data_IF_855446453849
#
_entry.id   IF_855446453849
#
_cell.length_a   1.000
_cell.length_b   1.000
_cell.length_c   1.000
_cell.angle_alpha   90.00
_cell.angle_beta   90.00
_cell.angle_gamma   90.00
#
_symmetry.space_group_name_H-M   'P 1'
#
loop_
_entity.id
_entity.type
_entity.pdbx_description
1 polymer ?
#
# COMPACT_ATOMS: atom_id res chain seq x y z
N UNK A 1 -1.05 42.86 -15.98
CA UNK A 1 -1.20 42.09 -15.17
C UNK A 1 -0.49 41.85 -14.49
N UNK A 2 0.61 41.87 -12.80
CA UNK A 2 1.58 41.98 -12.12
C UNK A 2 1.48 40.61 -12.45
N UNK A 3 2.57 39.71 -12.21
CA UNK A 3 2.86 38.37 -12.09
C UNK A 3 3.52 38.21 -10.88
N UNK A 4 2.68 37.60 -9.37
CA UNK A 4 3.43 37.76 -8.65
C UNK A 4 4.22 36.80 -8.00
N UNK A 5 4.93 36.89 -7.53
CA UNK A 5 6.55 35.55 -7.23
C UNK A 5 6.03 34.56 -6.57
N UNK A 6 6.03 33.23 -6.53
CA UNK A 6 5.36 32.17 -5.89
C UNK A 6 6.45 32.44 -4.38
N UNK A 7 5.46 32.59 -3.41
CA UNK A 7 5.79 32.61 -1.97
C UNK A 7 6.78 31.39 -1.65
N UNK A 8 7.88 31.58 -0.61
CA UNK A 8 8.27 30.61 -0.64
C UNK A 8 7.53 29.64 0.37
N UNK A 9 8.00 28.51 0.69
CA UNK A 9 7.06 27.22 0.80
C UNK A 9 7.74 27.37 2.64
N UNK A 10 6.79 27.11 3.61
CA UNK A 10 7.62 27.09 5.03
C UNK A 10 8.17 25.95 5.22
N UNK A 11 9.45 25.94 4.82
CA UNK A 11 10.12 24.76 5.39
C UNK A 11 10.02 23.94 6.56
N UNK A 12 8.69 22.53 6.33
CA UNK A 12 9.01 21.68 7.63
C UNK A 12 10.45 20.99 7.83
N UNK A 13 11.40 21.73 8.81
CA UNK A 13 12.38 21.61 8.77
C UNK A 13 12.90 19.60 8.14
N UNK A 14 13.42 20.29 7.24
CA UNK A 14 14.21 19.14 6.54
C UNK A 14 15.50 18.87 7.52
N UNK A 15 15.68 17.40 8.40
CA UNK A 15 16.76 17.58 9.22
C UNK A 15 18.45 17.85 8.61
N UNK A 16 18.79 19.05 9.02
CA UNK A 16 20.11 19.65 8.76
C UNK A 16 21.26 17.95 8.59
N UNK A 17 21.79 17.89 7.46
CA UNK A 17 23.20 16.65 7.00
C UNK A 17 23.36 16.58 8.75
N UNK A 18 22.99 16.04 9.78
CA UNK A 18 23.80 15.81 10.76
C UNK A 18 24.24 14.23 10.99
N UNK A 19 25.30 14.00 11.40
CA UNK A 19 25.97 12.86 11.42
C UNK A 19 25.51 11.54 10.47
N UNK A 20 26.35 10.96 10.14
CA UNK A 20 26.09 9.71 9.11
C UNK A 20 25.95 8.58 10.31
N UNK A 21 26.28 8.89 11.35
CA UNK A 21 25.96 8.00 12.48
C UNK A 21 23.91 7.77 13.27
N UNK A 22 23.46 8.75 12.49
CA UNK A 22 21.95 8.48 13.07
C UNK A 22 21.14 7.87 12.09
N UNK A 23 21.80 7.98 11.20
CA UNK A 23 20.78 6.96 9.81
C UNK A 23 20.90 5.41 9.91
N UNK A 24 21.79 4.54 10.84
CA UNK A 24 21.93 3.46 10.65
C UNK A 24 21.12 3.01 11.41
N UNK A 25 20.62 1.64 11.17
CA UNK A 25 19.50 0.66 12.11
C UNK A 25 18.13 1.36 12.28
N UNK A 26 17.80 2.38 11.44
CA UNK A 26 16.56 3.01 11.33
C UNK A 26 15.10 2.69 11.29
N UNK A 27 14.29 2.47 11.55
CA UNK A 27 12.97 2.11 11.49
C UNK A 27 12.35 3.59 10.32
N UNK A 28 12.06 2.97 9.12
CA UNK A 28 11.35 4.32 8.18
C UNK A 28 10.32 3.65 7.64
N UNK A 29 9.31 4.92 8.19
CA UNK A 29 7.73 4.65 8.37
C UNK A 29 7.13 5.93 7.05
N UNK A 30 6.50 5.20 5.39
CA UNK A 30 5.77 6.03 5.21
C UNK A 30 4.69 5.91 4.97
N UNK A 31 4.12 6.30 5.78
CA UNK A 31 2.31 6.74 6.30
C UNK A 31 1.78 8.18 5.89
N UNK A 32 0.84 8.37 6.50
CA UNK A 32 0.05 9.75 6.85
C UNK A 32 0.41 10.28 8.24
N UNK A 33 1.31 11.60 8.69
CA UNK A 33 1.18 11.73 9.84
C UNK A 33 0.88 13.16 9.99
N UNK A 34 -0.25 13.60 9.36
CA UNK A 34 -0.68 14.62 9.20
C UNK A 34 -1.30 15.67 10.87
N UNK A 35 -1.38 14.79 11.80
CA UNK A 35 -1.95 14.57 13.19
C UNK A 35 -1.62 13.48 14.17
N UNK A 36 -1.53 13.94 15.30
CA UNK A 36 -1.58 13.04 16.30
C UNK A 36 -2.19 12.12 16.53
N UNK A 37 -3.47 11.95 15.98
CA UNK A 37 -4.35 10.29 16.00
C UNK A 37 -3.89 10.11 13.85
N UNK A 38 -3.33 10.69 13.69
CA UNK A 38 -2.85 9.91 12.34
C UNK A 38 -2.61 8.48 11.97
N UNK A 39 -3.24 7.68 11.23
CA UNK A 39 -2.67 6.34 11.04
C UNK A 39 -1.33 5.89 11.49
N UNK A 40 -0.12 6.84 10.89
CA UNK A 40 1.14 6.56 10.89
C UNK A 40 1.68 6.35 12.35
N UNK A 41 0.66 7.27 12.90
CA UNK A 41 1.74 7.24 14.31
C UNK A 41 1.44 6.15 15.22
N UNK A 42 0.14 5.14 14.84
CA UNK A 42 -0.59 4.10 15.49
C UNK A 42 0.17 2.84 14.80
N UNK A 43 0.55 2.93 13.21
CA UNK A 43 1.68 2.13 12.61
C UNK A 43 3.18 2.33 13.21
N UNK A 44 3.31 2.98 14.05
CA UNK A 44 5.04 3.16 15.05
C UNK A 44 4.67 2.35 16.46
N UNK A 45 3.09 2.45 16.58
CA UNK A 45 3.10 1.85 17.84
C UNK A 45 3.21 0.64 17.77
N UNK A 46 2.08 -0.33 16.42
CA UNK A 46 2.32 -1.29 15.66
C UNK A 46 3.58 -1.97 16.04
N UNK A 47 5.13 -1.42 15.44
CA UNK A 47 6.06 -1.86 15.72
C UNK A 47 6.75 -1.61 16.93
N UNK A 48 6.21 -0.79 17.85
CA UNK A 48 6.84 -0.97 19.24
C UNK A 48 6.11 -1.65 19.94
N UNK A 49 5.31 -2.58 19.60
CA UNK A 49 4.46 -3.68 20.34
C UNK A 49 5.43 -4.91 20.44
N UNK A 50 6.10 -5.10 19.67
CA UNK A 50 7.42 -5.98 19.77
C UNK A 50 8.38 -5.72 20.59
N UNK A 51 9.05 -4.09 20.74
CA UNK A 51 10.03 -3.61 21.51
C UNK A 51 10.44 -3.02 20.70
N UNK A 52 11.57 -2.59 21.19
CA UNK A 52 12.75 -1.28 21.19
C UNK A 52 12.70 -1.14 19.41
N UNK A 53 12.30 -0.22 19.10
CA UNK A 53 12.67 0.41 17.16
C UNK A 53 14.05 1.16 16.77
N UNK A 54 14.97 1.13 17.34
CA UNK A 54 16.10 2.13 16.81
C UNK A 54 15.37 3.51 17.15
N UNK A 55 15.93 4.38 16.42
CA UNK A 55 15.77 5.35 15.48
C UNK A 55 14.64 5.59 14.68
N UNK A 56 13.10 6.17 14.56
CA UNK A 56 12.34 6.06 13.95
C UNK A 56 12.39 7.36 13.32
N UNK A 57 12.09 7.44 11.45
CA UNK A 57 11.67 8.60 10.62
C UNK A 57 10.54 8.44 9.95
N UNK A 58 9.75 9.66 10.23
CA UNK A 58 8.42 9.86 9.22
C UNK A 58 8.55 10.36 7.97
N UNK A 59 7.93 9.93 6.88
CA UNK A 59 7.53 10.63 5.50
C UNK A 59 6.31 10.50 5.38
N UNK A 60 5.89 11.31 5.15
CA UNK A 60 4.25 11.68 5.04
C UNK A 60 3.94 11.43 3.70
N UNK A 61 3.00 10.46 2.97
CA UNK A 61 2.81 10.29 1.98
C UNK A 61 1.63 10.94 1.71
N UNK A 62 1.41 12.10 1.78
CA UNK A 62 0.45 12.78 1.15
C UNK A 62 0.85 14.34 0.55
N UNK A 63 0.05 14.17 -0.58
CA UNK A 63 0.80 15.65 -0.98
C UNK A 63 0.15 16.72 -1.05
N UNK A 64 0.56 17.99 -1.10
CA UNK A 64 -0.09 18.73 -1.35
C UNK A 64 -0.92 19.34 -2.94
N UNK A 65 -1.75 19.55 -2.89
CA UNK A 65 -3.09 19.91 -4.09
C UNK A 65 -3.47 21.38 -4.03
N UNK A 66 -3.58 22.18 -4.49
CA UNK A 66 -4.51 23.14 -4.44
C UNK A 66 -4.69 23.95 -2.61
N UNK A 67 -3.61 23.60 -2.07
CA UNK A 67 -3.74 23.90 -0.54
C UNK A 67 -4.42 22.53 0.17
N UNK A 68 -4.59 21.86 -0.67
CA UNK A 68 -5.58 20.24 0.16
C UNK A 68 -4.35 19.27 0.17
N UNK A 69 -4.17 18.50 1.06
CA UNK A 69 -3.38 17.54 1.76
C UNK A 69 -4.13 16.26 1.13
N UNK A 70 -3.29 15.59 -0.02
CA UNK A 70 -4.43 14.16 -0.21
C UNK A 70 -3.48 13.14 -0.67
N UNK A 71 -3.88 12.33 -1.52
CA UNK A 71 -2.97 10.81 -2.19
C UNK A 71 -3.08 11.29 -3.68
N UNK A 72 -2.50 10.80 -4.56
CA UNK A 72 -2.67 11.13 -6.21
C UNK A 72 -4.10 10.18 -6.34
N UNK A 73 -4.33 8.87 -5.99
CA UNK A 73 -5.96 8.73 -6.54
C UNK A 73 -6.85 9.49 -6.42
N UNK A 74 -7.18 10.42 -5.13
CA UNK A 74 -8.41 11.19 -5.27
C UNK A 74 -8.37 12.19 -5.62
N UNK A 75 -7.35 12.51 -6.63
CA UNK A 75 -7.27 13.67 -7.30
C UNK A 75 -7.95 13.27 -8.68
N UNK A 76 -7.23 12.52 -9.27
CA UNK A 76 -7.89 11.41 -10.32
C UNK A 76 -9.13 11.20 -10.30
N UNK A 77 -9.67 10.52 -8.77
CA UNK A 77 -11.23 10.17 -8.80
C UNK A 77 -11.83 11.85 -8.73
N UNK A 78 -11.65 12.92 -8.08
CA UNK A 78 -12.45 14.34 -8.47
C UNK A 78 -12.33 14.46 -10.24
N UNK A 79 -11.02 14.39 -10.43
CA UNK A 79 -11.38 14.42 -12.36
C UNK A 79 -12.17 13.20 -12.53
N UNK A 80 -12.34 12.19 -12.36
CA UNK A 80 -13.35 11.16 -13.56
C UNK A 80 -14.44 11.23 -12.74
N UNK A 81 -14.89 11.84 -11.57
CA UNK A 81 -16.38 12.16 -11.47
C UNK A 81 -16.80 13.75 -12.03
N UNK A 82 -16.31 14.22 -11.54
CA UNK A 82 -16.31 15.93 -12.31
C UNK A 82 -16.58 15.13 -13.88
N UNK A 83 -16.00 14.72 -14.88
CA UNK A 83 -16.13 14.17 -16.06
C UNK A 83 -17.40 13.08 -16.20
N UNK A 84 -17.81 12.55 -15.69
CA UNK A 84 -18.48 11.44 -15.56
C UNK A 84 -19.99 11.56 -15.08
N UNK A 85 -19.79 12.76 -14.17
CA UNK A 85 -21.06 12.89 -14.15
C UNK A 85 -21.72 14.08 -14.63
N UNK A 86 -21.35 14.72 -15.55
CA UNK A 86 -21.64 15.90 -16.07
C UNK A 86 -22.31 15.85 -16.79
N UNK A 87 -22.48 15.00 -17.83
CA UNK A 87 -23.04 14.65 -18.92
C UNK A 87 -23.28 13.25 -19.52
N UNK A 88 -24.18 12.97 -19.88
CA UNK A 88 -24.14 11.23 -20.61
C UNK A 88 -22.95 11.11 -21.69
N UNK A 89 -22.00 10.46 -21.57
CA UNK A 89 -20.78 10.41 -22.56
C UNK A 89 -21.37 9.57 -23.45
N UNK A 90 -20.68 9.48 -24.59
CA UNK A 90 -20.41 8.29 -25.57
C UNK A 90 -19.48 7.13 -24.86
N UNK A 91 -19.75 5.87 -25.19
CA UNK A 91 -19.17 4.69 -24.54
C UNK A 91 -17.92 4.87 -25.02
N UNK A 92 -17.32 5.11 -26.06
CA UNK A 92 -15.53 5.44 -26.06
C UNK A 92 -15.01 6.74 -25.16
N UNK A 93 -15.57 7.50 -25.52
CA UNK A 93 -15.51 8.77 -24.28
C UNK A 93 -15.40 8.08 -22.77
N UNK A 94 -16.08 7.40 -22.60
CA UNK A 94 -16.28 7.25 -21.10
C UNK A 94 -15.27 6.12 -20.80
N UNK A 95 -15.31 5.17 -21.55
CA UNK A 95 -14.23 4.19 -21.41
C UNK A 95 -12.93 5.02 -21.35
N UNK A 96 -12.35 6.21 -22.57
CA UNK A 96 -11.27 6.72 -22.28
C UNK A 96 -11.11 7.52 -20.86
N UNK A 97 -12.04 7.75 -20.24
CA UNK A 97 -12.21 8.65 -18.82
C UNK A 97 -11.61 7.74 -17.79
N UNK A 98 -12.53 6.30 -17.66
CA UNK A 98 -12.08 5.31 -16.92
C UNK A 98 -10.37 4.58 -16.91
N UNK A 99 -10.51 4.75 -18.29
CA UNK A 99 -8.72 4.32 -18.53
C UNK A 99 -7.67 5.10 -17.99
N UNK A 100 -8.14 6.72 -18.56
CA UNK A 100 -7.29 7.58 -18.12
C UNK A 100 -7.39 7.82 -16.17
N UNK A 101 -8.12 7.64 -15.99
CA UNK A 101 -8.35 7.82 -14.21
C UNK A 101 -7.69 6.56 -13.71
N UNK A 102 -7.46 4.86 -13.84
CA UNK A 102 -7.04 3.94 -14.19
C UNK A 102 -5.63 4.29 -13.69
N UNK A 103 -4.91 4.57 -15.20
CA UNK A 103 -3.49 5.45 -15.34
C UNK A 103 -3.27 5.96 -14.70
N UNK A 104 -3.83 7.26 -14.15
CA UNK A 104 -3.41 7.94 -13.45
C UNK A 104 -3.12 8.37 -11.88
N UNK A 105 -4.42 7.30 -11.70
CA UNK A 105 -4.42 6.94 -10.62
C UNK A 105 -3.55 5.97 -9.81
N UNK A 106 -3.20 4.74 -10.66
CA UNK A 106 -2.53 3.81 -10.06
C UNK A 106 -1.06 4.47 -10.45
N UNK A 107 -0.63 4.84 -11.28
CA UNK A 107 0.86 4.94 -11.34
C UNK A 107 1.70 6.64 -10.87
N UNK A 108 0.55 7.21 -10.86
CA UNK A 108 0.46 8.39 -9.22
C UNK A 108 1.24 7.85 -8.02
N UNK A 109 0.22 7.03 -7.46
CA UNK A 109 0.47 6.41 -6.45
C UNK A 109 1.72 5.89 -6.44
N UNK A 110 2.12 5.08 -7.06
CA UNK A 110 3.70 4.49 -7.23
C UNK A 110 4.63 5.23 -7.35
N UNK A 111 4.56 6.02 -8.08
CA UNK A 111 5.61 7.51 -8.59
C UNK A 111 5.71 8.18 -7.09
N UNK A 112 4.68 8.27 -6.58
CA UNK A 112 4.85 8.89 -5.36
C UNK A 112 5.56 8.30 -4.03
N UNK A 113 5.23 6.94 -3.85
CA UNK A 113 6.11 5.94 -2.97
C UNK A 113 7.47 5.79 -3.27
N UNK A 114 7.86 6.08 -4.94
CA UNK A 114 9.34 5.69 -5.06
C UNK A 114 9.75 7.03 -5.38
N UNK A 115 9.20 8.48 -5.58
CA UNK A 115 9.54 9.67 -5.09
C UNK A 115 9.88 9.53 -3.86
N UNK A 116 9.37 9.35 -2.76
CA UNK A 116 9.36 8.75 -0.81
C UNK A 116 11.00 8.11 -1.22
N UNK A 117 10.70 7.16 -1.65
CA UNK A 117 11.96 6.25 -1.07
C UNK A 117 13.13 7.24 -1.72
N UNK A 118 12.96 7.39 -3.06
CA UNK A 118 14.58 8.10 -3.41
C UNK A 118 15.02 8.92 -2.33
N UNK A 119 13.78 10.12 -1.85
CA UNK A 119 14.38 11.07 -0.53
C UNK A 119 15.05 10.35 0.35
N UNK A 120 14.41 9.03 1.17
CA UNK A 120 14.96 8.34 2.14
C UNK A 120 16.46 7.69 1.86
N UNK A 121 16.54 7.53 0.24
CA UNK A 121 17.93 6.99 -0.30
C UNK A 121 18.87 7.95 0.04
N UNK A 122 18.47 9.35 -0.63
CA UNK A 122 19.97 10.38 -0.89
C UNK A 122 19.76 10.70 0.70
N UNK A 123 19.21 10.65 1.79
CA UNK A 123 19.08 10.62 3.41
C UNK A 123 20.43 9.78 3.47
N UNK A 124 21.23 8.57 3.23
CA UNK A 124 21.97 8.11 3.36
C UNK A 124 22.19 6.94 4.13
N UNK A 125 20.32 6.35 4.64
CA UNK A 125 20.31 5.44 5.42
C UNK A 125 21.13 3.88 5.23
N UNK A 126 21.46 3.19 5.91
CA UNK A 126 22.30 2.01 6.24
C UNK A 126 21.29 0.72 6.87
N UNK A 127 21.64 -0.24 7.12
CA UNK A 127 20.98 -1.18 7.61
C UNK A 127 19.48 -1.29 8.15
N UNK A 128 18.70 -0.32 7.72
CA UNK A 128 17.68 0.39 8.15
C UNK A 128 16.18 -0.40 6.98
N UNK A 129 15.45 -0.13 7.77
CA UNK A 129 14.38 -0.74 7.02
C UNK A 129 13.15 0.16 7.19
N UNK A 130 12.73 0.25 5.61
CA UNK A 130 11.25 1.17 5.12
C UNK A 130 10.20 0.45 5.15
N UNK A 131 8.89 0.68 5.68
CA UNK A 131 7.62 0.61 6.10
C UNK A 131 6.75 1.28 5.08
N UNK A 132 6.19 0.84 3.97
CA UNK A 132 4.97 1.42 3.41
C UNK A 132 3.76 0.62 4.02
N UNK A 133 3.22 1.30 4.49
CA UNK A 133 1.65 0.82 5.47
C UNK A 133 0.57 0.67 4.42
N UNK A 134 1.12 0.88 3.46
CA UNK A 134 -0.62 0.97 2.70
C UNK A 134 -0.48 -0.10 1.41
N UNK A 135 -1.81 -0.56 0.98
CA UNK A 135 -1.88 -1.31 0.07
C UNK A 135 -2.88 -0.77 -0.51
N UNK A 136 -2.83 -1.01 -1.99
CA UNK A 136 -3.67 -1.06 -3.13
C UNK A 136 -3.68 -1.97 -3.84
N UNK A 137 -5.02 -2.91 -3.91
CA UNK A 137 -4.92 -3.47 -4.80
C UNK A 137 -6.52 -3.81 -5.66
N UNK A 138 -7.04 -4.15 -6.89
CA UNK A 138 -7.68 -4.18 -8.13
C UNK A 138 -9.22 -3.93 -7.09
N UNK A 139 -9.87 -4.91 -5.55
CA UNK A 139 -10.73 -4.34 -5.57
C UNK A 139 -10.77 -3.20 -4.11
N UNK A 140 -9.35 -2.26 -4.23
CA UNK A 140 -9.60 -1.19 -3.36
C UNK A 140 -9.91 -0.29 -4.71
N UNK A 141 -9.35 -0.17 -5.84
CA UNK A 141 -10.02 0.61 -7.08
C UNK A 141 -11.07 0.61 -7.44
N UNK A 142 -11.98 -1.00 -7.41
CA UNK A 142 -13.10 -0.75 -7.73
C UNK A 142 -14.16 0.02 -6.85
N UNK A 143 -13.45 0.02 -5.21
CA UNK A 143 -14.21 0.57 -4.49
C UNK A 143 -14.17 1.94 -4.49
N UNK A 144 -12.98 2.71 -4.75
CA UNK A 144 -12.85 4.25 -5.30
C UNK A 144 -13.58 4.51 -6.57
N UNK A 145 -13.83 3.67 -7.27
CA UNK A 145 -14.19 3.85 -8.37
C UNK A 145 -16.25 4.15 -8.51
N UNK A 146 -16.46 3.19 -7.44
CA UNK A 146 -17.95 3.14 -7.27
C UNK A 146 -18.28 4.48 -6.12
N UNK A 147 -17.23 4.55 -5.08
CA UNK A 147 -17.24 5.69 -4.26
C UNK A 147 -18.43 6.45 -4.64
N UNK A 148 -18.77 7.43 -5.84
CA UNK A 148 -19.54 8.52 -5.56
C UNK A 148 -20.86 8.09 -5.86
N UNK A 149 -20.64 6.54 -6.17
CA UNK A 149 -22.64 5.89 -5.94
C UNK A 149 -23.19 5.72 -4.58
N UNK A 150 -22.36 5.98 -3.64
CA UNK A 150 -22.75 5.69 -2.28
C UNK A 150 -22.81 6.76 -1.69
N UNK A 151 -21.83 7.85 -2.08
CA UNK A 151 -21.63 9.12 -1.33
C UNK A 151 -22.38 10.31 -1.57
N UNK A 152 -22.09 10.95 -0.95
CA UNK A 152 -23.15 12.54 -0.77
C UNK A 152 -22.55 13.60 -1.78
N UNK A 153 -21.39 13.38 -2.37
CA UNK A 153 -21.51 14.71 -2.83
C UNK A 153 -21.45 14.68 -4.63
N UNK A 154 -22.35 13.58 -5.07
CA UNK A 154 -23.38 13.74 -6.22
C UNK A 154 -24.57 13.81 -5.91
N UNK A 155 -25.72 14.77 -6.68
CA UNK A 155 -26.91 14.44 -6.26
C UNK A 155 -27.44 13.33 -7.02
N UNK A 156 -28.84 12.79 -6.95
CA UNK A 156 -29.16 11.59 -7.29
C UNK A 156 -29.15 12.07 -8.95
N UNK A 157 -29.72 12.24 -9.55
CA UNK A 157 -29.58 12.60 -11.18
C UNK A 157 -27.67 12.82 -11.62
N UNK A 158 -27.52 13.16 -10.94
CA UNK A 158 -25.64 13.21 -11.30
C UNK A 158 -25.27 11.43 -10.93
N UNK A 159 -25.44 11.03 -9.69
CA UNK A 159 -25.43 9.65 -10.09
C UNK A 159 -25.81 8.48 -10.80
N UNK A 160 -26.74 8.76 -11.12
CA UNK A 160 -27.59 8.40 -12.81
C UNK A 160 -27.07 8.28 -13.91
N UNK A 161 -26.03 9.80 -14.08
CA UNK A 161 -25.41 10.22 -15.12
C UNK A 161 -23.83 9.33 -15.24
N UNK A 162 -23.57 9.30 -13.57
CA UNK A 162 -22.13 8.56 -13.52
C UNK A 162 -22.15 7.04 -13.50
N UNK A 163 -23.60 6.99 -13.02
CA UNK A 163 -23.35 5.34 -13.35
C UNK A 163 -23.48 5.05 -14.64
N UNK A 164 -24.68 5.65 -15.53
CA UNK A 164 -24.96 5.35 -17.23
C UNK A 164 -23.12 5.15 -17.80
N UNK A 165 -22.26 6.07 -17.28
CA UNK A 165 -21.13 6.62 -18.06
C UNK A 165 -20.29 5.29 -17.89
N UNK A 166 -19.78 5.05 -16.28
CA UNK A 166 -19.39 3.92 -15.82
C UNK A 166 -20.15 2.36 -16.45
N UNK A 167 -20.95 2.36 -16.76
CA UNK A 167 -21.72 0.98 -16.95
C UNK A 167 -21.32 1.00 -18.79
N UNK A 168 -21.11 1.91 -19.44
CA UNK A 168 -21.16 2.58 -21.05
C UNK A 168 -19.44 1.51 -20.97
N UNK A 169 -18.93 2.43 -20.03
CA UNK A 169 -17.26 2.07 -20.20
C UNK A 169 -16.98 0.79 -20.41
N UNK A 170 -17.68 0.52 -19.46
CA UNK A 170 -17.34 -1.59 -19.47
C UNK A 170 -18.07 -2.45 -20.67
N UNK A 171 -19.46 -1.72 -20.78
CA UNK A 171 -20.17 -2.36 -21.73
C UNK A 171 -20.76 -1.46 -22.29
N UNK A 172 -19.95 -1.52 -23.84
CA UNK A 172 -20.34 -0.62 -24.80
C UNK A 172 -21.83 -0.52 -25.64
N UNK A 173 -22.42 -1.60 -25.44
CA UNK A 173 -23.61 -2.29 -26.07
C UNK A 173 -24.47 -2.32 -25.02
N UNK A 174 -24.52 -2.07 -23.69
CA UNK A 174 -24.90 -1.83 -22.85
C UNK A 174 -25.66 -2.95 -22.43
N UNK A 175 -25.29 -4.59 -22.51
CA UNK A 175 -25.83 -6.10 -23.12
C UNK A 175 -26.06 -6.08 -21.35
N UNK A 176 -25.56 -5.91 -20.66
CA UNK A 176 -26.10 -6.48 -19.02
C UNK A 176 -25.64 -5.57 -18.42
N UNK A 177 -26.69 -4.78 -17.29
CA UNK A 177 -26.27 -4.42 -16.18
C UNK A 177 -26.14 -5.26 -15.25
N UNK A 178 -26.51 -6.31 -14.57
CA UNK A 178 -25.97 -7.62 -13.99
C UNK A 178 -25.11 -8.07 -14.04
N UNK A 179 -23.90 -7.64 -15.08
CA UNK A 179 -22.51 -8.20 -15.06
C UNK A 179 -21.57 -6.84 -14.82
N UNK A 180 -22.13 -5.64 -14.60
CA UNK A 180 -21.39 -4.55 -14.73
C UNK A 180 -20.24 -4.22 -13.65
N UNK A 181 -20.49 -5.10 -12.49
CA UNK A 181 -19.43 -4.95 -11.29
C UNK A 181 -18.13 -6.20 -11.57
N UNK A 182 -18.81 -7.05 -12.35
CA UNK A 182 -17.58 -7.92 -13.06
C UNK A 182 -16.67 -7.49 -14.03
N UNK A 183 -17.33 -6.43 -15.11
CA UNK A 183 -17.00 -6.08 -16.20
C UNK A 183 -15.60 -4.94 -15.77
N UNK A 184 -16.65 -4.63 -14.80
CA UNK A 184 -15.53 -3.14 -13.96
C UNK A 184 -14.37 -3.70 -13.27
N UNK A 185 -14.46 -4.46 -12.41
CA UNK A 185 -13.31 -5.38 -11.78
C UNK A 185 -12.18 -5.92 -12.84
N UNK A 186 -12.94 -6.41 -14.28
CA UNK A 186 -12.12 -6.82 -15.13
C UNK A 186 -11.36 -5.75 -15.97
N UNK A 187 -12.05 -4.28 -16.12
CA UNK A 187 -11.23 -3.30 -16.82
C UNK A 187 -9.84 -2.88 -15.86
N UNK A 188 -10.37 -3.09 -14.39
CA UNK A 188 -9.22 -2.39 -13.32
C UNK A 188 -8.14 -3.50 -13.43
N UNK A 189 -8.37 -4.81 -13.16
CA UNK A 189 -7.42 -6.12 -13.61
C UNK A 189 -6.78 -5.65 -14.70
N UNK A 190 -6.99 -5.56 -15.94
CA UNK A 190 -6.73 -5.49 -17.51
C UNK A 190 -5.70 -3.84 -17.39
N UNK A 191 -6.46 -2.95 -16.58
CA UNK A 191 -5.53 -1.66 -16.36
C UNK A 191 -4.05 -1.69 -15.82
N UNK A 192 -4.25 -2.44 -14.00
CA UNK A 192 -2.87 -3.27 -13.77
C UNK A 192 -1.81 -3.76 -14.43
N UNK A 193 -2.24 -4.89 -15.34
CA UNK A 193 -1.59 -5.90 -16.03
C UNK A 193 -1.52 -4.96 -17.30
N UNK A 194 -1.64 -4.38 -18.07
CA UNK A 194 -1.70 -4.35 -19.57
C UNK A 194 -1.18 -2.46 -19.23
N UNK A 195 -1.33 -2.10 -19.27
CA UNK A 195 -0.76 -0.50 -19.23
C UNK A 195 0.54 -0.23 -19.19
N UNK A 196 0.76 0.29 -20.08
CA UNK A 196 2.79 0.75 -20.27
C UNK A 196 3.06 1.70 -19.17
N UNK A 197 2.17 2.87 -18.98
CA UNK A 197 2.00 3.64 -17.96
C UNK A 197 2.36 3.28 -16.33
N UNK A 198 1.62 2.07 -15.73
CA UNK A 198 1.36 1.11 -15.04
C UNK A 198 2.95 0.52 -14.74
N UNK A 199 3.33 -0.14 -15.70
CA UNK A 199 4.25 -1.23 -15.66
C UNK A 199 5.46 -0.11 -15.98
N UNK A 200 5.81 1.13 -16.47
CA UNK A 200 6.44 2.09 -16.35
C UNK A 200 7.18 2.62 -15.02
N UNK A 201 6.03 2.90 -14.29
CA UNK A 201 5.97 3.22 -12.75
C UNK A 201 6.08 2.11 -11.82
N UNK A 202 6.19 0.79 -12.18
CA UNK A 202 6.46 -0.37 -11.58
C UNK A 202 7.65 -0.64 -11.46
N UNK A 203 8.44 -0.14 -12.74
CA UNK A 203 9.96 -0.56 -13.33
C UNK A 203 10.76 0.36 -12.42
N UNK A 204 10.03 1.50 -12.54
CA UNK A 204 11.10 2.49 -11.78
C UNK A 204 11.13 2.68 -10.21
N UNK A 205 9.45 1.85 -10.05
CA UNK A 205 9.31 1.23 -8.10
C UNK A 205 11.18 0.28 -7.66
N UNK A 206 10.83 -0.43 -8.52
CA UNK A 206 11.53 -2.38 -8.67
C UNK A 206 13.01 -1.26 -8.81
N UNK A 207 13.75 -0.51 -9.60
CA UNK A 207 14.75 -0.01 -9.76
C UNK A 207 15.31 0.65 -8.40
N UNK A 208 14.51 1.79 -7.39
CA UNK A 208 14.59 2.41 -6.44
C UNK A 208 14.89 1.84 -5.21
N UNK A 209 14.01 0.38 -5.00
CA UNK A 209 14.20 -0.49 -4.23
C UNK A 209 15.39 -1.32 -4.13
N UNK A 210 15.92 -1.96 -5.18
CA UNK A 210 17.25 -1.93 -5.23
C UNK A 210 18.53 -1.37 -5.45
N UNK A 211 18.19 -0.04 -5.87
CA UNK A 211 19.35 1.27 -4.94
C UNK A 211 19.22 1.36 -3.51
N UNK A 212 18.02 1.57 -2.79
CA UNK A 212 18.10 1.80 -1.27
C UNK A 212 18.52 0.23 -0.79
N UNK A 213 18.59 -1.29 -1.37
CA UNK A 213 18.59 -1.99 -0.48
C UNK A 213 19.71 -2.35 -0.92
N UNK A 214 20.73 -1.43 -1.83
CA UNK A 214 22.37 -1.58 -2.19
C UNK A 214 23.12 -1.17 -1.04
N UNK A 215 22.59 -0.15 -0.40
CA UNK A 215 22.93 -0.18 1.15
C UNK A 215 22.67 -0.67 2.47
N UNK A 216 21.99 -1.86 1.94
CA UNK A 216 22.26 -3.16 2.65
C UNK A 216 20.71 -2.03 3.75
N UNK A 217 19.72 -2.34 3.25
CA UNK A 217 18.04 -1.87 4.17
C UNK A 217 17.56 -2.79 3.05
N UNK A 218 16.75 -2.64 3.73
CA UNK A 218 15.23 -3.65 3.37
C UNK A 218 13.46 -2.87 2.70
N UNK A 219 12.78 -2.99 2.86
CA UNK A 219 11.69 -2.33 2.04
C UNK A 219 10.69 -3.07 2.46
N UNK A 220 9.37 -2.89 3.51
CA UNK A 220 8.60 -3.80 3.89
C UNK A 220 7.49 -3.08 3.07
N UNK A 221 6.27 -4.11 2.63
CA UNK A 221 4.55 -3.37 2.28
C UNK A 221 3.81 -4.27 2.79
N UNK A 222 2.74 -3.69 3.09
CA UNK A 222 1.28 -4.31 4.11
C UNK A 222 0.76 -4.62 2.36
N UNK A 223 0.42 -5.58 3.02
CA UNK A 223 -0.53 -6.78 1.86
C UNK A 223 -1.77 -6.41 1.27
N UNK A 224 -2.63 -5.26 2.02
CA UNK A 224 -3.74 -4.91 1.71
C UNK A 224 -4.55 -5.04 2.72
N UNK A 225 -5.89 -4.89 2.68
CA UNK A 225 -7.26 -5.13 3.64
C UNK A 225 -8.28 -5.51 2.90
N UNK A 226 -8.37 -6.58 1.95
CA UNK A 226 -9.44 -5.85 0.48
C UNK A 226 -9.73 -7.90 0.50
N UNK A 227 -9.48 -8.40 1.94
CA UNK A 227 -9.96 -9.82 1.94
C UNK A 227 -11.46 -10.51 2.05
N UNK A 228 -12.30 -9.31 2.56
CA UNK A 228 -13.57 -9.50 3.37
C UNK A 228 -14.51 -9.27 2.07
N UNK A 229 -14.31 -8.31 1.67
CA UNK A 229 -14.69 -7.72 0.01
C UNK A 229 -14.11 -8.98 -0.84
N UNK A 230 -13.19 -9.21 -0.88
CA UNK A 230 -12.85 -10.59 -1.45
C UNK A 230 -14.02 -11.92 -1.32
N UNK A 231 -14.11 -12.18 -0.19
CA UNK A 231 -14.92 -13.28 0.28
C UNK A 231 -16.75 -13.12 0.01
N UNK A 232 -16.83 -11.43 -0.12
CA UNK A 232 -17.98 -10.90 -0.48
C UNK A 232 -18.57 -10.95 -1.73
N UNK A 233 -17.61 -10.61 -2.52
CA UNK A 233 -17.63 -10.91 -3.80
C UNK A 233 -17.57 -12.14 -4.23
N UNK A 234 -16.63 -13.03 -3.59
CA UNK A 234 -16.99 -14.37 -4.57
C UNK A 234 -18.64 -15.25 -4.32
N UNK A 235 -18.78 -15.06 -2.88
CA UNK A 235 -20.74 -15.35 -2.44
C UNK A 235 -21.32 -14.44 -3.44
N UNK A 236 -20.73 -13.44 -3.69
CA UNK A 236 -21.93 -12.71 -5.18
C UNK A 236 -21.83 -13.15 -6.30
N UNK A 237 -20.98 -13.83 -6.81
CA UNK A 237 -20.99 -14.71 -8.32
C UNK A 237 -20.06 -13.56 -9.14
N UNK A 238 -18.63 -13.28 -7.78
CA UNK A 238 -17.87 -12.51 -9.22
C UNK A 238 -17.02 -13.45 -9.72
N UNK A 239 -16.24 -13.51 -10.83
CA UNK A 239 -15.24 -14.17 -11.63
C UNK A 239 -13.99 -13.63 -11.02
N UNK A 240 -13.73 -14.65 -9.72
CA UNK A 240 -12.39 -14.32 -9.01
C UNK A 240 -11.13 -15.39 -9.42
N UNK A 241 -10.01 -15.17 -9.62
CA UNK A 241 -8.99 -16.03 -10.27
C UNK A 241 -8.10 -15.76 -9.09
N UNK A 242 -7.74 -15.11 -8.20
CA UNK A 242 -7.02 -14.58 -7.06
C UNK A 242 -5.95 -13.41 -7.62
N UNK A 243 -6.21 -13.24 -8.54
CA UNK A 243 -5.43 -11.50 -8.55
C UNK A 243 -6.14 -10.45 -8.28
N UNK A 244 -6.88 -10.35 -7.59
CA UNK A 244 -8.03 -9.40 -6.98
C UNK A 244 -7.44 -8.50 -5.66
N UNK A 245 -6.43 -9.48 -4.98
CA UNK A 245 -5.94 -8.94 -3.44
C UNK A 245 -4.40 -8.97 -4.02
N UNK A 246 -3.93 -8.63 -5.46
CA UNK A 246 -2.68 -8.27 -5.22
C UNK A 246 -2.47 -6.78 -5.07
N UNK A 247 -1.56 -6.86 -4.39
CA UNK A 247 -0.74 -4.75 -4.18
C UNK A 247 -0.42 -4.53 -5.00
N UNK A 248 -0.76 -3.20 -5.80
CA UNK A 248 0.31 -2.50 -6.49
C UNK A 248 1.82 -2.38 -6.32
N UNK A 249 2.09 -2.41 -4.96
CA UNK A 249 3.31 -2.19 -4.42
C UNK A 249 3.94 -3.56 -4.46
N UNK A 250 3.67 -4.70 -4.25
CA UNK A 250 4.65 -5.89 -4.45
C UNK A 250 5.21 -5.79 -5.49
N UNK A 251 6.14 -6.15 -5.25
CA UNK A 251 7.47 -6.32 -6.15
C UNK A 251 8.62 -7.26 -5.59
N UNK A 252 8.83 -8.39 -6.50
CA UNK A 252 9.92 -9.31 -5.92
C UNK A 252 11.36 -9.00 -4.78
N UNK A 253 11.47 -7.50 -5.15
CA UNK A 253 12.49 -6.79 -4.26
C UNK A 253 11.51 -6.33 -2.67
N UNK A 254 10.64 -6.43 -2.99
CA UNK A 254 9.96 -6.04 -1.56
C UNK A 254 9.14 -7.42 -0.51
N UNK A 255 10.03 -7.43 1.06
CA UNK A 255 8.90 -8.22 1.71
C UNK A 255 7.55 -7.71 1.54
N UNK A 256 6.50 -8.53 1.18
CA UNK A 256 4.97 -8.16 1.32
C UNK A 256 4.27 -8.93 2.76
N UNK A 257 3.85 -8.49 3.66
CA UNK A 257 3.27 -8.44 5.38
C UNK A 257 1.44 -8.85 4.96
N UNK A 258 0.87 -9.57 4.87
CA UNK A 258 -0.50 -10.15 5.45
C UNK A 258 -0.44 -9.76 7.24
N UNK A 259 -1.97 -9.73 7.42
CA UNK A 259 -2.41 -9.44 8.66
C UNK A 259 -2.95 -10.59 8.87
N UNK A 260 -2.78 -11.27 10.20
CA UNK A 260 -3.20 -12.92 10.82
C UNK A 260 -4.33 -12.47 12.39
N UNK A 261 -5.23 -13.12 12.77
CA UNK A 261 -6.05 -12.72 13.80
C UNK A 261 -5.75 -13.75 14.92
N UNK A 262 -5.79 -13.90 15.98
CA UNK A 262 -5.69 -15.20 16.75
C UNK A 262 -7.29 -15.62 17.11
N UNK A 263 -7.62 -16.62 17.24
CA UNK A 263 -9.37 -17.20 17.33
C UNK A 263 -9.07 -17.73 18.67
N UNK A 264 -9.89 -17.46 19.20
CA UNK A 264 -10.24 -18.11 20.67
C UNK A 264 -9.71 -19.43 21.23
N UNK A 265 -9.22 -20.32 20.20
CA UNK A 265 -8.56 -21.24 20.90
C UNK A 265 -7.19 -20.96 20.58
N UNK A 266 -6.82 -20.00 20.50
CA UNK A 266 -5.07 -19.70 20.40
C UNK A 266 -4.62 -19.85 18.91
N UNK A 267 -5.21 -20.18 18.00
CA UNK A 267 -5.19 -20.85 16.78
C UNK A 267 -4.86 -19.72 16.20
N UNK A 268 -4.16 -19.23 14.54
CA UNK A 268 -4.01 -18.49 13.98
C UNK A 268 -4.89 -18.59 13.08
N UNK A 269 -5.65 -17.55 12.79
CA UNK A 269 -6.65 -17.40 11.68
C UNK A 269 -6.37 -16.14 10.50
N UNK A 270 -6.15 -16.73 9.48
CA UNK A 270 -6.64 -15.53 8.34
C UNK A 270 -7.36 -14.65 8.22
N UNK A 271 -7.83 -13.85 8.97
CA UNK A 271 -9.36 -13.26 9.00
C UNK A 271 -9.50 -12.82 7.49
N UNK A 272 -10.70 -12.41 7.43
CA UNK A 272 -11.39 -11.91 6.15
C UNK A 272 -10.90 -10.72 5.84
N UNK A 273 -10.46 -9.80 6.44
CA UNK A 273 -9.86 -8.40 5.77
C UNK A 273 -8.61 -8.61 5.00
N UNK A 274 -7.64 -9.62 5.18
CA UNK A 274 -6.00 -9.04 4.84
C UNK A 274 -5.85 -10.00 3.65
N UNK A 275 -5.24 -9.27 2.44
CA UNK A 275 -4.91 -10.08 1.30
C UNK A 275 -4.36 -11.01 1.79
N UNK A 276 -3.85 -11.89 0.96
CA UNK A 276 -3.27 -13.32 1.07
C UNK A 276 -3.03 -13.54 -0.41
N UNK A 277 -2.28 -12.73 -1.29
CA UNK A 277 -1.84 -13.23 -2.81
C UNK A 277 -0.41 -13.96 -2.90
N UNK A 278 -0.32 -14.56 -4.07
CA UNK A 278 0.97 -15.52 -4.29
C UNK A 278 2.51 -14.67 -3.43
N UNK A 279 2.01 -13.16 -3.61
CA UNK A 279 3.09 -12.06 -3.19
C UNK A 279 3.23 -12.01 -1.74
N UNK A 280 2.63 -12.31 -1.05
CA UNK A 280 2.73 -12.49 0.38
C UNK A 280 3.99 -13.20 1.50
N UNK A 281 5.12 -12.71 1.92
CA UNK A 281 6.06 -13.21 2.24
C UNK A 281 5.83 -13.92 3.77
N UNK A 282 5.59 -12.43 4.43
CA UNK A 282 4.91 -13.01 5.75
C UNK A 282 3.67 -12.67 6.67
N UNK A 283 3.44 -13.59 7.46
CA UNK A 283 1.96 -13.21 8.41
C UNK A 283 2.46 -13.18 9.72
N UNK A 284 1.64 -12.15 9.91
CA UNK A 284 1.78 -11.70 11.52
C UNK A 284 0.32 -10.91 12.10
N UNK A 285 0.06 -10.67 13.28
CA UNK A 285 -1.08 -10.34 13.94
C UNK A 285 -1.10 -8.91 13.51
N UNK A 286 -2.49 -8.71 12.81
CA UNK A 286 -2.80 -7.16 12.12
C UNK A 286 -3.72 -6.29 13.38
N UNK A 287 -3.50 -6.96 14.57
CA UNK A 287 -4.34 -6.13 15.47
C UNK A 287 -2.75 -4.93 16.36
N UNK A 288 -3.76 -3.71 16.62
CA UNK A 288 -3.02 -2.91 17.28
C UNK A 288 -4.47 -2.22 18.18
N UNK A 289 -4.05 -2.46 19.38
CA UNK A 289 -5.41 -1.86 20.25
C UNK A 289 -6.90 -2.10 19.76
N UNK A 290 -7.99 -1.69 19.19
CA UNK A 290 -8.84 -2.41 18.63
C UNK A 290 -8.72 -2.40 17.10
N UNK A 291 -7.63 -1.85 16.64
CA UNK A 291 -7.70 -1.73 14.79
C UNK A 291 -6.90 -2.96 14.77
N UNK A 292 -7.19 -3.05 12.91
CA UNK A 292 -6.91 -4.37 12.55
C UNK A 292 -6.63 -4.01 10.95
N UNK A 293 -5.28 -4.69 10.78
CA UNK A 293 -4.86 -4.60 9.32
C UNK A 293 -3.83 -5.09 9.11
N UNK A 294 -3.72 -5.11 7.88
CA UNK A 294 -1.99 -5.55 7.13
C UNK A 294 -0.81 -4.27 7.51
N UNK A 295 -1.21 -2.85 7.71
CA UNK A 295 -1.04 -2.00 7.93
C UNK A 295 0.03 -1.51 9.64
N UNK A 296 -0.72 -2.51 10.46
CA UNK A 296 -0.45 -3.06 11.76
C UNK A 296 0.61 -4.08 11.46
N UNK A 297 0.66 -5.22 10.69
CA UNK A 297 1.48 -6.11 10.57
C UNK A 297 2.78 -5.83 9.96
N UNK A 298 2.49 -5.26 8.65
CA UNK A 298 4.07 -4.97 8.40
C UNK A 298 4.98 -4.29 9.04
N UNK A 299 4.41 -3.19 9.87
CA UNK A 299 5.94 -2.82 10.50
C UNK A 299 6.95 -3.43 11.86
N UNK A 300 5.75 -4.46 12.17
CA UNK A 300 6.22 -5.25 12.86
C UNK A 300 6.96 -6.30 12.58
N UNK A 301 7.16 -6.72 11.45
CA UNK A 301 8.36 -7.49 10.45
C UNK A 301 9.53 -6.67 10.20
N UNK A 302 8.78 -5.17 9.63
CA UNK A 302 10.00 -3.97 9.71
C UNK A 302 11.05 -4.02 10.71
N UNK A 303 10.43 -3.86 12.02
CA UNK A 303 11.17 -3.94 13.14
C UNK A 303 12.22 -5.09 13.27
N UNK A 304 11.54 -6.31 13.06
CA UNK A 304 12.16 -7.23 12.99
C UNK A 304 13.59 -7.48 12.14
N UNK A 305 13.19 -7.26 11.05
CA UNK A 305 13.92 -7.00 10.29
C UNK A 305 15.31 -5.89 10.37
N UNK A 306 14.69 -5.02 10.72
CA UNK A 306 15.92 -4.11 11.43
C UNK A 306 16.67 -4.10 12.33
N UNK A 307 15.94 -4.74 13.18
CA UNK A 307 17.17 -5.74 14.57
C UNK A 307 18.24 -6.44 13.80
N UNK A 308 17.80 -7.69 12.72
CA UNK A 308 18.35 -8.21 12.04
C UNK A 308 19.78 -7.71 11.29
N UNK A 309 19.19 -6.68 10.49
CA UNK A 309 20.48 -5.93 9.97
C UNK A 309 20.86 -4.98 11.06
N UNK A 310 20.96 -5.01 11.99
CA UNK A 310 21.85 -4.85 13.11
C UNK A 310 22.66 -5.85 13.64
N UNK A 311 22.54 -6.94 13.93
CA UNK A 311 23.49 -8.06 14.16
C UNK A 311 24.32 -8.65 13.18
N UNK A 312 23.57 -7.95 11.70
CA UNK A 312 23.90 -9.09 9.99
C UNK A 312 24.00 -7.43 9.10
N UNK A 313 25.20 -6.50 9.84
CA UNK A 313 25.07 -4.87 8.95
C UNK A 313 25.65 -5.16 7.34
N UNK A 314 26.28 -6.79 7.00
CA UNK A 314 26.55 -6.71 5.59
C UNK A 314 25.62 -7.54 5.01
N UNK A 315 24.56 -7.98 5.45
CA UNK A 315 23.85 -8.58 5.00
C UNK A 315 22.69 -8.14 3.41
N UNK A 316 22.11 -8.97 2.63
CA UNK A 316 21.49 -8.34 1.84
C UNK A 316 19.98 -8.45 2.37
N UNK A 317 19.00 -7.57 1.58
CA UNK A 317 17.69 -7.81 1.95
C UNK A 317 17.30 -9.22 2.17
N UNK A 318 17.39 -9.74 1.01
CA UNK A 318 16.86 -11.19 0.55
C UNK A 318 17.71 -12.21 2.40
N UNK A 319 18.64 -12.03 2.67
CA UNK A 319 19.37 -12.60 3.90
C UNK A 319 18.43 -12.23 4.69
N UNK A 320 18.40 -11.02 5.27
CA UNK A 320 17.53 -10.46 6.76
C UNK A 320 15.83 -10.81 6.18
N UNK A 321 15.26 -11.33 5.33
CA UNK A 321 14.31 -12.14 5.26
C UNK A 321 14.35 -13.71 5.59
N UNK A 322 15.50 -14.26 5.00
CA UNK A 322 15.42 -15.65 4.94
C UNK A 322 15.90 -15.61 6.86
N UNK A 323 16.49 -14.89 7.43
CA UNK A 323 16.98 -15.14 8.68
C UNK A 323 15.62 -14.69 9.40
N UNK A 324 14.83 -13.45 9.52
CA UNK A 324 13.93 -13.52 10.15
C UNK A 324 12.93 -14.73 9.73
N UNK A 325 12.16 -15.08 8.53
CA UNK A 325 11.76 -16.58 8.51
C UNK A 325 12.22 -17.87 9.19
N UNK A 326 13.36 -17.97 9.52
CA UNK A 326 14.28 -18.79 10.02
C UNK A 326 14.12 -18.97 11.77
N UNK A 327 14.44 -17.69 11.81
CA UNK A 327 14.99 -17.72 13.14
C UNK A 327 13.87 -17.24 14.73
N UNK A 328 12.31 -16.30 13.69
CA UNK A 328 11.37 -15.52 14.46
C UNK A 328 10.05 -16.15 14.01
N UNK A 329 10.07 -17.15 12.97
CA UNK A 329 9.22 -17.53 12.81
C UNK A 329 8.68 -18.78 12.46
N UNK A 330 7.03 -19.81 12.25
CA UNK A 330 6.96 -20.39 11.99
C UNK A 330 6.94 -20.77 10.41
N UNK A 331 6.96 -21.55 9.71
CA UNK A 331 6.75 -22.08 7.95
C UNK A 331 5.55 -22.32 7.88
N UNK A 332 4.60 -21.78 7.09
CA UNK A 332 3.48 -22.22 6.27
C UNK A 332 3.31 -22.28 5.19
N UNK A 333 2.52 -22.12 4.04
CA UNK A 333 1.73 -22.35 2.96
C UNK A 333 0.84 -21.65 2.57
N UNK A 334 0.71 -20.72 1.88
CA UNK A 334 -0.57 -19.93 1.12
C UNK A 334 -0.59 -20.28 -0.41
N UNK A 335 -1.38 -20.88 -0.86
CA UNK A 335 -1.49 -21.03 -2.28
C UNK A 335 -0.42 -21.78 -3.12
N UNK A 336 0.85 -22.54 -2.57
CA UNK A 336 1.80 -23.29 -3.20
C UNK A 336 2.79 -22.57 -2.88
N UNK A 337 2.74 -21.64 -2.06
CA UNK A 337 3.89 -20.38 -1.84
C UNK A 337 4.35 -20.62 -0.23
N UNK A 338 5.87 -20.50 0.63
CA UNK A 338 5.99 -20.60 1.26
C UNK A 338 5.80 -19.49 2.26
N UNK A 339 5.52 -18.86 4.00
CA UNK A 339 5.46 -17.93 3.79
C UNK A 339 5.57 -18.22 5.50
N UNK A 340 6.57 -16.65 6.05
CA UNK A 340 6.62 -16.88 7.23
C UNK A 340 5.79 -16.45 8.06
N UNK A 341 5.18 -17.22 9.27
CA UNK A 341 4.41 -17.02 10.16
C UNK A 341 5.06 -16.28 11.23
N UNK A 342 5.28 -15.28 11.50
CA UNK A 342 5.91 -14.54 12.91
C UNK A 342 5.43 -14.91 14.27
N UNK A 343 6.47 -15.59 14.85
CA UNK A 343 6.55 -15.54 16.35
C UNK A 343 6.50 -14.42 17.46
N UNK A 344 5.55 -13.34 17.46
CA UNK A 344 5.49 -12.16 18.54
C UNK A 344 6.03 -12.01 19.47
N UNK A 345 6.13 -13.72 20.21
CA UNK A 345 7.01 -13.89 21.07
C UNK A 345 8.42 -14.34 21.30
N UNK A 346 8.90 -14.88 20.25
CA UNK A 346 10.03 -15.33 20.15
C UNK A 346 10.84 -13.36 19.12
N UNK A 347 10.13 -12.88 18.66
CA UNK A 347 10.43 -11.90 17.93
C UNK A 347 10.80 -10.90 18.82
N UNK A 348 9.89 -10.77 20.12
CA UNK A 348 9.98 -9.94 20.95
C UNK A 348 11.43 -10.03 21.90
N UNK A 349 11.53 -10.98 22.54
CA UNK A 349 12.55 -11.70 22.87
C UNK A 349 13.92 -11.47 22.20
N UNK A 350 13.91 -11.27 21.46
CA UNK A 350 15.17 -10.72 20.53
C UNK A 350 15.38 -9.47 20.42
N UNK A 351 14.20 -8.94 20.17
CA UNK A 351 14.40 -7.40 20.75
C UNK A 351 14.98 -6.48 21.84
N UNK A 352 14.69 -7.46 22.96
CA UNK A 352 15.33 -7.01 24.37
C UNK A 352 16.13 -7.81 24.88
N UNK A 353 17.22 -8.21 23.97
CA UNK A 353 18.41 -8.44 24.12
C UNK A 353 19.38 -7.37 24.07
N UNK A 354 20.17 -7.73 24.73
CA UNK A 354 21.21 -5.99 24.41
C UNK A 354 21.27 -6.42 23.34
N UNK A 355 21.65 -5.37 22.91
CA UNK A 355 22.22 -4.64 21.13
C UNK A 355 23.45 -4.38 20.81
#
# INVERSE_FOLDING_TARGET
>A
MKVGQPQPRPAINSPSPRNSAERKGALILIDSFHSPDAHGFQVEGAARSLGPTGPVYHYNQLQNVDGRVTMPHVEAMRELQSTMSSEVLSPETARESLTSFLDSAISSNISLVTGLLKEVSSEGFQNSVVNLSQGFDPITYFKIVKSPLGGKDLSDQQKQIYFHNLNSAVSPQAADVSKFDNLLLGSIKTAINGSEKIESARNAWREQVRNFESNHNSVVVAAGNSGQELSAMTQAGFDIDGSEDLNVFAVPEVTTVAASATSEGGGIILPSPSSFGPEVDFIVSGFHGESFGSSFAAPKVANIMRAAHAFNPSATSDQIEDWAKTEVSAVGEIRGHEVGILREELASSLLQEPQ
#
